data_IF_742005894964
#
_entry.id   IF_742005894964
#
_cell.length_a   1.000
_cell.length_b   1.000
_cell.length_c   1.000
_cell.angle_alpha   90.00
_cell.angle_beta   90.00
_cell.angle_gamma   90.00
#
_symmetry.space_group_name_H-M   'P 1'
#
loop_
_entity.id
_entity.type
_entity.pdbx_description
1 polymer ?
#
# COMPACT_ATOMS: atom_id res chain seq x y z
N UNK A 1 19.58 6.04 -11.32
CA UNK A 1 18.43 5.97 -11.24
C UNK A 1 18.20 5.04 -12.26
N UNK A 2 18.06 3.86 -12.58
CA UNK A 2 16.92 2.85 -13.52
C UNK A 2 15.88 3.29 -13.72
N UNK A 3 15.43 3.47 -15.20
CA UNK A 3 13.71 4.11 -15.49
C UNK A 3 13.22 2.85 -15.38
N UNK A 4 11.98 2.64 -15.12
CA UNK A 4 10.60 1.80 -14.66
C UNK A 4 10.22 1.52 -16.15
N UNK A 5 9.92 0.52 -16.76
CA UNK A 5 8.90 -0.16 -17.45
C UNK A 5 7.44 -0.37 -17.31
N UNK A 6 7.85 -0.83 -15.91
CA UNK A 6 5.97 -1.77 -15.81
C UNK A 6 6.18 -1.58 -14.41
N UNK A 7 4.90 -1.49 -14.13
CA UNK A 7 4.38 -0.97 -12.89
C UNK A 7 5.04 -2.35 -11.73
N UNK A 8 5.29 -3.55 -12.21
CA UNK A 8 5.75 -4.65 -11.45
C UNK A 8 7.00 -4.16 -10.71
N UNK A 9 8.31 -3.40 -11.04
CA UNK A 9 9.05 -2.70 -10.54
C UNK A 9 9.17 -2.18 -9.97
N UNK A 10 8.07 -1.34 -9.76
CA UNK A 10 7.97 -0.04 -8.61
C UNK A 10 7.66 -0.65 -6.63
N UNK A 11 8.59 -0.69 -6.07
CA UNK A 11 8.67 -0.61 -4.65
C UNK A 11 7.19 -0.61 -3.65
N UNK A 12 6.59 0.35 -3.92
CA UNK A 12 5.06 0.54 -3.51
C UNK A 12 4.02 -0.44 -3.86
N UNK A 13 4.55 -0.82 -5.01
CA UNK A 13 3.62 -1.66 -5.42
C UNK A 13 4.17 -3.25 -5.09
N UNK A 14 5.17 -3.93 -5.01
CA UNK A 14 5.55 -4.98 -4.84
C UNK A 14 5.32 -4.94 -3.32
N UNK A 15 5.46 -3.72 -2.31
CA UNK A 15 5.86 -3.93 -0.46
C UNK A 15 3.65 -4.10 -0.74
N UNK A 16 2.68 -3.32 -1.80
CA UNK A 16 1.65 -3.55 -1.40
C UNK A 16 0.91 -4.72 -1.57
N UNK A 17 1.81 -5.59 -2.22
CA UNK A 17 1.43 -7.01 -2.70
C UNK A 17 2.10 -7.63 -1.66
N UNK A 18 2.81 -7.71 -1.20
CA UNK A 18 3.51 -8.48 0.17
C UNK A 18 2.39 -8.09 1.54
N UNK A 19 2.09 -6.99 1.85
CA UNK A 19 1.20 -6.44 2.61
C UNK A 19 -0.71 -7.31 2.12
N UNK A 20 -0.88 -7.58 0.90
CA UNK A 20 -2.15 -8.27 0.89
C UNK A 20 -2.08 -10.11 0.82
N UNK A 21 -0.84 -10.29 0.74
CA UNK A 21 -0.59 -11.34 1.07
C UNK A 21 -1.17 -11.68 2.76
N UNK A 22 -0.09 -10.87 3.13
CA UNK A 22 0.00 -10.90 4.97
C UNK A 22 -1.43 -10.71 5.28
N UNK A 23 -2.12 -9.88 4.85
CA UNK A 23 -3.80 -9.85 5.10
C UNK A 23 -4.61 -10.84 4.86
N UNK A 24 -4.66 -11.61 3.88
CA UNK A 24 -4.88 -12.76 3.44
C UNK A 24 -4.30 -13.96 4.48
N UNK A 25 -3.33 -13.97 5.01
CA UNK A 25 -2.84 -15.09 5.98
C UNK A 25 -3.87 -14.70 7.05
N UNK A 26 -3.83 -13.38 7.75
CA UNK A 26 -4.25 -13.70 8.94
C UNK A 26 -5.74 -13.72 8.97
N UNK A 27 -6.23 -13.22 8.01
CA UNK A 27 -7.73 -13.47 7.58
C UNK A 27 -8.54 -14.88 7.28
N UNK A 28 -7.39 -15.36 7.01
CA UNK A 28 -8.25 -16.96 6.01
C UNK A 28 -8.85 -17.89 6.80
N UNK A 29 -8.54 -17.63 8.30
CA UNK A 29 -9.16 -18.22 9.36
C UNK A 29 -10.13 -17.74 10.06
N UNK A 30 -10.64 -17.00 9.90
CA UNK A 30 -12.04 -15.78 10.23
C UNK A 30 -13.16 -16.46 9.66
N UNK A 31 -13.74 -16.58 11.02
CA UNK A 31 -15.59 -17.30 10.82
C UNK A 31 -16.11 -16.24 9.77
N UNK A 32 -16.11 -16.72 8.65
CA UNK A 32 -17.41 -16.19 7.40
C UNK A 32 -18.88 -15.49 7.88
N UNK A 33 -19.34 -16.47 8.81
CA UNK A 33 -20.73 -15.92 9.03
C UNK A 33 -20.76 -15.16 9.89
N UNK A 34 -19.70 -15.06 11.11
CA UNK A 34 -19.51 -13.97 11.70
C UNK A 34 -19.27 -12.33 11.29
N UNK A 35 -18.32 -12.53 10.49
CA UNK A 35 -17.28 -11.49 10.20
C UNK A 35 -17.28 -11.37 8.65
N UNK A 36 -17.73 -12.08 7.80
CA UNK A 36 -17.43 -11.92 6.34
C UNK A 36 -17.53 -10.74 5.95
N UNK A 37 -18.89 -10.23 5.65
CA UNK A 37 -18.66 -8.34 5.52
C UNK A 37 -17.50 -7.79 5.63
N UNK A 38 -16.98 -7.84 6.74
CA UNK A 38 -15.88 -6.83 7.40
C UNK A 38 -14.42 -7.23 6.51
N UNK A 39 -14.56 -9.09 6.32
CA UNK A 39 -13.12 -9.48 6.08
C UNK A 39 -12.98 -9.40 4.69
N UNK A 40 -14.45 -9.36 3.79
CA UNK A 40 -14.32 -9.15 2.05
C UNK A 40 -14.17 -7.76 1.95
N UNK A 41 -14.36 -6.94 2.63
CA UNK A 41 -14.47 -4.68 2.48
C UNK A 41 -12.40 -5.50 2.22
N UNK A 42 -11.83 -5.97 3.58
CA UNK A 42 -10.59 -5.48 3.92
C UNK A 42 -9.62 -6.28 2.89
N UNK A 43 -10.00 -7.54 2.36
CA UNK A 43 -9.51 -8.03 0.58
C UNK A 43 -9.95 -6.82 -0.24
N UNK A 44 -10.95 -5.90 -0.51
CA UNK A 44 -11.38 -5.75 -1.72
C UNK A 44 -10.56 -4.41 -1.39
N UNK A 45 -10.75 -3.58 -0.38
CA UNK A 45 -9.23 -2.06 -0.37
C UNK A 45 -8.27 -2.36 -0.17
N UNK A 46 -7.43 -3.32 0.34
CA UNK A 46 -6.54 -4.09 0.09
C UNK A 46 -5.91 -4.16 -1.03
N UNK A 47 -6.52 -5.08 -2.01
CA UNK A 47 -6.38 -4.70 -3.55
C UNK A 47 -6.31 -3.44 -3.82
N UNK A 48 -7.23 -2.70 -3.73
CA UNK A 48 -7.79 -0.98 -4.09
C UNK A 48 -5.94 -0.53 -4.01
N UNK A 49 -4.97 -0.71 -3.28
CA UNK A 49 -3.79 -0.16 -2.99
C UNK A 49 -3.00 -0.36 -4.40
N UNK A 50 -2.87 -1.66 -4.28
CA UNK A 50 -1.78 -2.05 -5.66
C UNK A 50 -2.86 -1.64 -7.00
N UNK A 51 -3.42 -2.15 -6.86
CA UNK A 51 -4.76 -2.16 -8.16
C UNK A 51 -4.38 -0.26 -9.01
N UNK A 52 -4.70 0.51 -7.73
CA UNK A 52 -4.75 2.20 -8.50
C UNK A 52 -3.19 2.34 -8.66
N UNK A 53 -2.01 1.74 -8.27
CA UNK A 53 -0.88 1.89 -8.42
C UNK A 53 -0.34 1.77 -9.95
N UNK A 54 -0.83 0.46 -10.21
CA UNK A 54 -1.10 -0.12 -11.48
C UNK A 54 -1.47 0.71 -12.41
N UNK A 55 -2.68 0.76 -12.22
CA UNK A 55 -3.64 1.63 -13.20
C UNK A 55 -3.31 3.17 -13.58
N UNK A 56 -2.62 3.73 -11.94
CA UNK A 56 -2.04 5.17 -12.15
C UNK A 56 -0.77 5.43 -13.13
N UNK A 57 0.12 4.10 -12.99
CA UNK A 57 1.28 3.72 -13.66
C UNK A 57 0.78 4.07 -15.50
N UNK A 58 0.13 2.76 -15.95
CA UNK A 58 -0.27 3.03 -17.05
C UNK A 58 -1.35 3.56 -17.90
N UNK A 59 -1.46 4.60 -17.19
CA UNK A 59 -2.48 5.79 -17.59
C UNK A 59 -1.30 6.95 -18.06
N UNK A 60 -0.05 6.78 -18.55
CA UNK A 60 1.15 7.48 -19.08
C UNK A 60 1.27 8.65 -18.96
N UNK A 61 0.87 9.39 -17.49
CA UNK A 61 0.87 10.66 -17.32
C UNK A 61 0.69 11.15 -15.75
N UNK A 62 1.95 12.18 -15.50
CA UNK A 62 1.87 12.61 -13.86
C UNK A 62 1.13 12.94 -13.24
N UNK A 63 0.25 13.76 -13.68
CA UNK A 63 -1.08 13.81 -13.15
C UNK A 63 -1.95 12.79 -12.73
N UNK A 64 -2.22 12.39 -14.03
CA UNK A 64 -3.33 10.85 -13.40
C UNK A 64 -2.35 10.17 -12.47
N UNK A 65 -1.02 9.94 -12.63
CA UNK A 65 -0.54 8.54 -11.94
C UNK A 65 -0.10 9.54 -10.64
N UNK A 66 -0.40 10.62 -9.75
CA UNK A 66 -0.36 11.37 -8.96
C UNK A 66 -1.87 11.31 -8.53
N UNK A 67 -2.45 11.12 -9.76
CA UNK A 67 -4.23 10.93 -8.77
C UNK A 67 -4.32 9.78 -8.21
N UNK A 68 -4.51 8.88 -8.98
CA UNK A 68 -4.42 7.52 -8.57
C UNK A 68 -3.39 6.84 -7.45
N UNK A 69 -2.38 7.49 -7.11
CA UNK A 69 -1.43 7.14 -5.79
C UNK A 69 -1.68 8.28 -4.71
N UNK A 70 -2.87 8.70 -4.82
CA UNK A 70 -4.02 9.61 -3.87
C UNK A 70 -5.50 8.37 -3.38
N UNK A 71 -5.74 8.10 -4.80
CA UNK A 71 -6.66 6.43 -4.78
C UNK A 71 -6.07 5.40 -3.62
N UNK A 72 -4.96 5.10 -3.65
CA UNK A 72 -3.93 4.24 -3.14
C UNK A 72 -3.86 4.59 -1.80
N UNK A 73 -3.38 5.83 -1.66
CA UNK A 73 -3.14 6.36 0.13
C UNK A 73 -4.44 6.30 0.72
N UNK A 74 -5.20 6.38 -0.06
CA UNK A 74 -7.05 6.89 0.62
C UNK A 74 -7.36 5.03 0.86
N UNK A 75 -6.77 4.28 0.16
CA UNK A 75 -7.49 2.97 0.44
C UNK A 75 -6.55 2.54 1.92
N UNK A 76 -5.06 2.71 1.99
CA UNK A 76 -4.49 2.68 3.12
C UNK A 76 -4.68 3.48 4.56
N UNK A 77 -5.23 4.20 4.44
CA UNK A 77 -6.03 4.89 5.34
C UNK A 77 -7.22 4.19 5.54
N UNK A 78 -8.08 4.14 4.41
CA UNK A 78 -9.28 2.88 5.09
C UNK A 78 -9.10 1.56 6.08
N UNK A 79 -7.99 0.75 5.62
CA UNK A 79 -7.58 -0.26 6.06
C UNK A 79 -6.82 -0.40 7.27
N UNK A 80 -6.34 0.98 7.47
CA UNK A 80 -6.29 1.43 8.56
C UNK A 80 -6.97 1.63 9.64
N UNK A 81 -8.21 2.19 9.56
CA UNK A 81 -9.37 2.09 10.17
C UNK A 81 -10.10 0.90 10.57
N UNK A 82 -10.08 0.33 9.08
CA UNK A 82 -10.95 -1.15 9.26
C UNK A 82 -10.37 -2.51 10.41
N UNK A 83 -8.84 -2.19 10.60
CA UNK A 83 -7.92 -2.69 11.44
C UNK A 83 -8.34 -3.07 12.54
N UNK A 84 -9.02 -0.97 12.90
CA UNK A 84 -8.79 -1.36 14.31
C UNK A 84 -10.20 -1.63 14.47
N UNK A 85 -11.46 -1.82 13.79
CA UNK A 85 -12.69 -1.89 14.21
C UNK A 85 -12.50 -3.92 14.50
N UNK A 86 -11.56 -4.54 12.94
CA UNK A 86 -11.57 -5.63 13.39
C UNK A 86 -10.71 -5.98 14.64
N UNK A 87 -9.90 -5.42 15.55
CA UNK A 87 -9.33 -5.62 16.97
C UNK A 87 -10.49 -5.06 17.76
N UNK A 88 -11.06 -4.49 17.53
CA UNK A 88 -12.40 -4.05 18.70
C UNK A 88 -13.11 -5.07 18.56
N UNK A 89 -13.87 -5.83 17.71
CA UNK A 89 -14.33 -7.15 17.55
C UNK A 89 -13.53 -8.62 17.88
N UNK A 90 -12.11 -8.13 18.11
CA UNK A 90 -11.32 -9.72 18.40
C UNK A 90 -11.60 -10.17 17.69
N UNK A 91 -11.64 -10.42 16.09
CA UNK A 91 -11.51 -11.43 15.32
C UNK A 91 -9.90 -11.19 14.38
N UNK A 92 -8.71 -10.54 14.87
CA UNK A 92 -7.56 -10.00 14.58
C UNK A 92 -6.18 -10.36 16.14
N UNK A 93 -5.42 -10.22 16.29
CA UNK A 93 -5.05 -10.19 17.24
C UNK A 93 -4.53 -9.11 17.58
N UNK A 94 -3.46 -8.67 18.56
CA UNK A 94 -3.34 -7.29 18.78
C UNK A 94 -1.84 -7.26 18.17
N UNK A 95 -1.03 -8.79 17.96
CA UNK A 95 0.47 -8.83 17.10
C UNK A 95 0.45 -8.80 15.55
N UNK A 96 -1.04 -9.40 15.62
CA UNK A 96 -1.23 -9.17 13.99
C UNK A 96 -1.40 -7.85 13.32
N UNK A 97 -2.52 -7.13 14.35
CA UNK A 97 -3.12 -5.87 14.04
C UNK A 97 -1.43 -5.09 14.05
N UNK A 98 -0.69 -5.02 14.88
CA UNK A 98 0.53 -3.92 14.85
C UNK A 98 1.58 -4.49 13.44
N UNK A 99 1.59 -5.65 12.96
CA UNK A 99 2.44 -6.10 12.37
C UNK A 99 1.44 -5.33 10.86
N UNK A 100 0.31 -5.59 10.24
CA UNK A 100 -0.34 -5.26 9.25
C UNK A 100 -0.02 -3.62 9.55
N UNK A 101 -0.77 -3.04 10.67
CA UNK A 101 -0.47 -1.51 10.88
C UNK A 101 0.65 -0.86 10.55
N UNK A 102 1.90 -1.14 10.72
CA UNK A 102 3.10 -1.00 10.56
C UNK A 102 3.47 -1.03 8.87
N UNK A 103 2.90 -2.18 8.14
CA UNK A 103 3.18 -2.27 6.64
C UNK A 103 2.42 -1.00 6.40
N UNK A 104 0.99 -0.58 6.80
CA UNK A 104 0.53 0.30 6.24
C UNK A 104 1.10 1.59 6.59
N UNK A 105 1.75 1.57 7.34
CA UNK A 105 2.45 3.50 7.75
C UNK A 105 3.77 3.13 6.61
N UNK A 106 4.26 2.44 6.67
CA UNK A 106 5.86 1.79 5.35
C UNK A 106 5.25 2.46 4.22
N UNK A 107 4.01 2.03 3.74
CA UNK A 107 3.46 2.56 2.26
C UNK A 107 2.45 3.76 1.96
N UNK A 108 1.57 3.93 3.19
CA UNK A 108 1.30 5.18 3.27
C UNK A 108 2.18 5.83 2.73
N UNK A 109 3.54 6.01 3.87
CA UNK A 109 4.71 6.38 3.55
C UNK A 109 5.49 7.00 2.72
N UNK A 110 5.92 5.92 1.65
CA UNK A 110 6.38 5.85 0.57
C UNK A 110 5.46 6.43 -0.80
N UNK A 111 3.66 6.13 -0.72
CA UNK A 111 3.38 6.34 -1.23
C UNK A 111 3.31 8.39 -1.26
N UNK A 112 3.14 8.82 0.16
CA UNK A 112 3.23 10.72 -0.25
C UNK A 112 4.73 10.59 -0.35
N UNK A 113 5.76 10.28 -0.26
CA UNK A 113 7.08 10.71 -1.13
C UNK A 113 7.35 10.69 -2.10
N UNK A 114 6.09 9.59 -3.29
CA UNK A 114 6.67 9.17 -4.35
C UNK A 114 5.43 10.28 -4.98
N UNK A 115 4.50 10.50 -4.21
CA UNK A 115 3.77 11.89 -5.04
C UNK A 115 4.09 13.27 -5.30
N UNK A 116 4.87 13.34 -3.75
CA UNK A 116 6.14 14.72 -3.59
C UNK A 116 6.81 14.51 -4.82
N UNK A 117 7.82 13.56 -5.16
CA UNK A 117 8.96 13.42 -5.97
C UNK A 117 8.14 14.15 -7.56
N UNK A 118 6.88 13.13 -7.73
CA UNK A 118 6.01 13.07 -9.25
C UNK A 118 5.40 14.73 -9.62
N UNK A 119 5.48 15.49 -8.24
CA UNK A 119 4.80 16.87 -7.97
C UNK A 119 6.38 17.94 -8.86
N UNK A 120 6.98 17.79 -8.12
CA UNK A 120 8.10 18.42 -8.78
C UNK A 120 8.99 17.91 -9.60
N UNK A 121 8.76 16.89 -10.26
CA UNK A 121 9.80 16.95 -11.38
C UNK A 121 8.50 16.96 -12.62
N UNK A 122 9.52 17.73 -13.69
CA UNK A 122 9.14 18.21 -14.68
C UNK A 122 8.84 17.23 -15.94
N UNK A 123 8.82 16.25 -15.26
CA UNK A 123 9.38 14.71 -16.70
C UNK A 123 7.13 15.00 -16.75
N UNK A 124 7.58 15.45 -18.44
CA UNK A 124 6.56 14.82 -19.19
C UNK A 124 6.70 13.95 -20.28
N UNK A 125 6.34 12.70 -19.69
CA UNK A 125 6.51 11.37 -20.83
C UNK A 125 6.20 10.55 -19.66
N UNK A 126 6.41 8.78 -20.79
CA UNK A 126 5.70 7.65 -20.25
C UNK A 126 7.29 6.54 -19.69
N UNK A 127 8.09 7.27 -18.91
CA UNK A 127 8.90 6.73 -18.06
C UNK A 127 8.84 7.54 -16.51
N UNK A 128 8.54 7.08 -15.71
CA UNK A 128 8.69 7.32 -14.22
C UNK A 128 10.08 6.95 -13.73
N UNK A 129 10.66 7.32 -12.99
CA UNK A 129 11.80 7.14 -11.99
C UNK A 129 11.22 7.09 -10.36
N UNK A 130 11.41 6.03 -9.55
CA UNK A 130 11.18 5.94 -8.05
C UNK A 130 12.32 6.59 -7.33
N UNK A 131 12.30 7.58 -6.69
CA UNK A 131 12.98 8.18 -5.46
C UNK A 131 13.92 7.19 -4.35
N UNK A 132 14.24 6.33 -5.07
CA UNK A 132 15.39 5.67 -4.20
C UNK A 132 15.97 6.00 -3.08
N UNK A 133 16.48 7.57 -3.12
CA UNK A 133 17.02 7.76 -2.08
C UNK A 133 16.01 8.22 -0.72
N UNK A 134 15.12 8.72 -0.82
CA UNK A 134 14.29 8.59 -0.10
C UNK A 134 13.13 7.35 0.73
N UNK A 135 13.04 6.59 -0.19
CA UNK A 135 12.95 5.24 0.43
C UNK A 135 13.62 4.58 1.47
N UNK A 136 15.38 4.99 1.03
CA UNK A 136 16.66 4.32 2.06
C UNK A 136 16.36 4.92 3.28
N UNK A 137 16.01 6.00 3.53
CA UNK A 137 15.62 7.27 4.77
C UNK A 137 14.50 5.70 5.12
N UNK A 138 13.12 5.88 4.49
CA UNK A 138 11.58 5.58 4.83
C UNK A 138 12.06 3.97 5.36
N UNK A 139 13.63 3.16 4.85
CA UNK A 139 13.64 1.88 5.00
C UNK A 139 14.75 1.82 6.21
N UNK A 140 14.70 3.19 6.75
CA UNK A 140 15.31 2.66 8.24
C UNK A 140 14.17 2.37 9.35
N UNK A 141 12.99 2.08 8.83
CA UNK A 141 12.05 1.37 9.08
C UNK A 141 12.36 -0.42 9.19
N UNK A 142 12.75 -0.50 8.58
CA UNK A 142 12.98 -2.01 8.53
C UNK A 142 13.29 -2.52 10.03
N UNK A 143 14.14 -1.78 10.81
CA UNK A 143 13.47 -2.48 12.24
C UNK A 143 12.29 -2.29 12.88
N UNK A 144 11.01 -2.38 12.09
CA UNK A 144 9.94 -2.62 12.36
C UNK A 144 9.04 -3.78 11.82
N UNK A 145 9.96 -4.44 11.02
CA UNK A 145 9.98 -5.81 10.61
C UNK A 145 9.98 -6.75 11.56
N UNK A 146 9.01 -7.25 11.98
CA UNK A 146 8.74 -8.31 13.47
C UNK A 146 9.40 -10.05 12.45
N UNK A 147 10.19 -9.62 12.67
CA UNK A 147 10.98 -11.55 12.63
C UNK A 147 9.95 -12.27 13.16
#
# INVERSE_FOLDING_TARGET
MATLNKFEDLKIWQDSRIFNKNLFQVLQDVDDRKFGYLKNHLFKTSGSIMDNIAEGFEREGNKEFVLFLYYSKGSAGEIRSQLYRALDLNFITQNDFDLLFKQLILISSQLSLFISYLKKSEFKGNKFKEPTKTYEAALTLENFIVK
#
